data_IF_789892317041
#
_entry.id   IF_789892317041
#
_cell.length_a   1.000
_cell.length_b   1.000
_cell.length_c   1.000
_cell.angle_alpha   90.00
_cell.angle_beta   90.00
_cell.angle_gamma   90.00
#
_symmetry.space_group_name_H-M   'P 1'
#
loop_
_entity.id
_entity.type
_entity.pdbx_description
1 polymer ?
#
# COMPACT_ATOMS: atom_id res chain seq x y z
N UNK A 1 -1.48 -9.68 -5.14
CA UNK A 1 -0.85 -8.55 -5.47
C UNK A 1 -1.87 -7.49 -6.23
N UNK A 2 -2.35 -6.27 -6.68
CA UNK A 2 -3.35 -5.59 -6.74
C UNK A 2 -2.58 -4.77 -7.69
N UNK A 3 -2.63 -5.14 -9.03
CA UNK A 3 -2.37 -4.46 -10.30
C UNK A 3 -3.26 -4.91 -11.60
N UNK A 4 -3.51 -4.07 -12.24
CA UNK A 4 -4.69 -3.76 -13.03
C UNK A 4 -3.61 -3.06 -14.62
N UNK A 5 -3.36 -4.40 -15.32
CA UNK A 5 -3.04 -3.50 -17.00
C UNK A 5 -4.22 -2.74 -18.15
N UNK A 6 -3.55 -2.19 -18.22
CA UNK A 6 -3.62 -1.01 -19.28
C UNK A 6 -2.81 -0.68 -20.67
N UNK A 7 -3.36 -0.90 -21.37
CA UNK A 7 -2.77 -0.36 -22.44
C UNK A 7 -3.45 0.84 -23.46
N UNK A 8 -3.15 1.97 -23.83
CA UNK A 8 -2.93 3.21 -23.80
C UNK A 8 -2.49 3.25 -25.55
N UNK A 9 -3.14 3.72 -26.46
CA UNK A 9 -2.60 4.05 -27.68
C UNK A 9 -2.07 5.51 -27.64
N UNK A 10 -1.08 5.85 -28.48
CA UNK A 10 -0.11 7.24 -27.75
C UNK A 10 -0.49 7.94 -29.20
N UNK A 11 -1.23 7.99 -30.14
CA UNK A 11 -0.98 8.02 -31.38
C UNK A 11 -2.64 9.13 -31.37
N UNK A 12 -3.31 8.63 -29.96
CA UNK A 12 -4.95 9.15 -29.62
C UNK A 12 -4.63 10.93 -29.15
N UNK A 13 -4.99 11.47 -29.88
CA UNK A 13 -4.72 13.18 -29.29
C UNK A 13 -6.02 13.10 -27.70
N UNK A 14 -5.95 12.48 -27.24
CA UNK A 14 -6.77 12.31 -26.27
C UNK A 14 -6.46 12.05 -24.73
N UNK A 15 -5.30 12.13 -24.58
CA UNK A 15 -4.61 10.93 -23.41
C UNK A 15 -3.95 12.40 -22.84
N UNK A 16 -4.73 12.50 -21.82
CA UNK A 16 -3.68 13.36 -20.77
C UNK A 16 -3.01 12.52 -19.74
N UNK A 17 -1.24 12.73 -20.20
CA UNK A 17 -0.39 12.29 -19.63
C UNK A 17 -0.40 12.42 -17.47
N UNK A 18 -1.04 13.34 -17.40
CA UNK A 18 -1.11 13.84 -15.59
C UNK A 18 -2.02 13.08 -15.20
N UNK A 19 -3.29 12.79 -15.56
CA UNK A 19 -4.17 11.36 -15.39
C UNK A 19 -3.46 9.79 -14.79
N UNK A 20 -1.83 9.99 -15.02
CA UNK A 20 -1.17 8.65 -14.74
C UNK A 20 0.03 9.15 -14.17
N UNK A 21 0.08 10.51 -13.56
CA UNK A 21 1.30 11.08 -12.79
C UNK A 21 2.62 11.29 -13.94
N UNK A 22 2.60 11.16 -15.07
CA UNK A 22 3.14 11.23 -16.21
C UNK A 22 3.50 12.75 -17.05
N UNK A 23 4.68 13.23 -16.57
CA UNK A 23 5.19 14.97 -17.13
C UNK A 23 4.51 15.09 -18.35
N UNK A 24 4.57 14.10 -19.44
CA UNK A 24 4.33 14.31 -20.87
C UNK A 24 4.54 12.76 -21.30
N UNK A 25 4.02 12.72 -22.95
CA UNK A 25 4.50 11.85 -23.53
C UNK A 25 5.82 11.43 -23.24
N UNK A 26 5.84 10.29 -23.70
CA UNK A 26 6.93 9.21 -23.56
C UNK A 26 8.11 9.72 -24.77
N UNK A 27 8.93 9.81 -24.33
CA UNK A 27 10.21 10.24 -25.89
C UNK A 27 10.34 9.05 -27.01
N UNK A 28 10.22 7.70 -26.80
CA UNK A 28 10.23 6.38 -27.61
C UNK A 28 8.73 5.87 -27.06
N UNK A 29 9.02 4.98 -28.31
CA UNK A 29 7.32 3.87 -27.98
C UNK A 29 8.34 2.09 -28.77
N UNK A 30 7.42 1.37 -28.24
CA UNK A 30 6.50 1.36 -26.98
C UNK A 30 7.20 1.38 -25.91
N UNK A 31 6.16 1.73 -24.85
CA UNK A 31 7.48 1.94 -23.22
C UNK A 31 6.33 1.16 -22.37
N UNK A 32 6.66 0.56 -21.10
CA UNK A 32 5.72 -0.04 -20.51
C UNK A 32 6.01 0.63 -19.08
N UNK A 33 5.00 1.72 -18.11
CA UNK A 33 5.09 2.27 -16.85
C UNK A 33 4.65 1.87 -15.75
N UNK A 34 4.48 1.66 -14.74
CA UNK A 34 4.27 1.17 -13.38
C UNK A 34 3.74 2.43 -12.72
N UNK A 35 2.51 2.61 -12.31
CA UNK A 35 1.77 3.81 -11.94
C UNK A 35 1.05 3.53 -10.37
N UNK A 36 1.39 4.38 -9.47
CA UNK A 36 0.20 4.50 -8.56
C UNK A 36 -0.85 4.85 -8.41
N UNK A 37 -1.61 4.88 -7.51
CA UNK A 37 -3.11 5.96 -6.98
C UNK A 37 -3.16 6.36 -5.86
N UNK A 38 -2.72 7.32 -5.22
CA UNK A 38 -3.61 7.62 -4.12
C UNK A 38 -5.05 7.85 -3.86
N UNK A 39 -5.77 7.40 -3.81
CA UNK A 39 -7.18 7.21 -3.21
C UNK A 39 -7.22 8.40 -2.43
N UNK A 40 -6.72 8.51 -1.48
CA UNK A 40 -6.94 10.31 -0.59
C UNK A 40 -6.79 11.59 -1.46
N UNK A 41 -5.91 11.36 -2.20
CA UNK A 41 -5.40 12.39 -2.82
C UNK A 41 -6.55 12.53 -4.23
N UNK A 42 -6.83 11.23 -4.89
CA UNK A 42 -7.45 11.10 -6.02
C UNK A 42 -6.53 11.60 -6.88
N UNK A 43 -5.15 11.12 -6.52
CA UNK A 43 -3.72 11.41 -7.92
C UNK A 43 -3.56 9.95 -8.42
N UNK A 44 -2.88 9.87 -9.49
CA UNK A 44 -1.84 9.15 -10.01
C UNK A 44 -0.46 10.00 -9.74
N UNK A 45 0.45 8.81 -9.35
CA UNK A 45 2.02 9.13 -9.37
C UNK A 45 2.85 7.88 -9.89
N UNK A 46 3.66 8.67 -10.95
CA UNK A 46 4.49 7.58 -11.37
C UNK A 46 6.22 6.90 -10.71
N UNK A 47 6.13 5.67 -11.02
CA UNK A 47 6.75 4.74 -10.08
C UNK A 47 8.22 4.52 -10.95
N UNK A 48 7.69 3.69 -12.45
CA UNK A 48 8.74 3.65 -13.03
C UNK A 48 8.61 3.18 -14.50
N UNK A 49 9.53 3.26 -15.53
CA UNK A 49 9.35 3.07 -16.91
C UNK A 49 10.35 2.22 -17.18
N UNK A 50 10.23 0.75 -18.31
CA UNK A 50 10.71 0.48 -19.42
C UNK A 50 10.68 0.68 -20.78
N UNK A 51 11.78 0.89 -21.17
CA UNK A 51 12.06 0.65 -22.81
C UNK A 51 12.66 -0.55 -23.30
N UNK A 52 11.46 -1.29 -24.28
CA UNK A 52 9.88 -1.32 -24.45
C UNK A 52 9.35 -1.73 -23.24
N UNK A 53 9.63 -3.17 -22.91
CA UNK A 53 8.77 -3.88 -21.64
C UNK A 53 9.75 -4.38 -20.71
N UNK A 54 9.89 -4.32 -19.22
CA UNK A 54 10.23 -5.08 -18.14
C UNK A 54 10.49 -6.22 -18.42
N UNK A 55 12.01 -6.97 -18.12
CA UNK A 55 12.44 -8.57 -18.03
C UNK A 55 11.72 -9.19 -16.62
N UNK A 56 11.95 -10.34 -16.95
CA UNK A 56 11.33 -11.20 -15.81
C UNK A 56 11.63 -11.04 -14.45
N UNK A 57 12.87 -10.63 -14.44
CA UNK A 57 13.75 -10.32 -13.09
C UNK A 57 13.36 -8.58 -12.91
N UNK A 58 13.17 -7.81 -13.30
CA UNK A 58 12.68 -6.85 -13.29
C UNK A 58 10.78 -6.65 -12.77
N UNK A 59 10.20 -7.89 -13.68
CA UNK A 59 8.50 -8.03 -12.59
C UNK A 59 8.88 -8.71 -11.57
N UNK A 60 9.13 -9.77 -10.99
CA UNK A 60 9.75 -10.05 -9.76
C UNK A 60 9.95 -8.79 -9.24
N UNK A 61 10.77 -8.37 -9.08
CA UNK A 61 10.90 -6.79 -8.65
C UNK A 61 9.76 -5.65 -8.33
N UNK A 62 9.25 -5.83 -8.73
CA UNK A 62 7.58 -5.35 -8.64
C UNK A 62 6.85 -5.75 -7.81
N UNK A 63 6.85 -7.42 -7.65
CA UNK A 63 6.25 -8.15 -7.01
C UNK A 63 6.50 -8.53 -5.31
N UNK A 64 7.79 -8.82 -4.98
CA UNK A 64 8.88 -9.32 -4.31
C UNK A 64 10.20 -8.52 -4.05
N UNK A 65 10.40 -7.67 -2.61
CA UNK A 65 11.50 -7.65 -2.38
C UNK A 65 12.11 -7.85 -0.71
N UNK A 66 13.22 -8.57 -0.46
CA UNK A 66 13.34 -8.73 0.79
C UNK A 66 12.72 -8.53 2.37
N UNK A 67 12.83 -6.46 2.07
CA UNK A 67 11.71 -5.62 2.63
C UNK A 67 10.69 -5.85 3.01
N UNK A 68 9.73 -6.34 1.76
CA UNK A 68 8.73 -6.49 1.80
C UNK A 68 8.11 -7.58 2.01
N UNK A 69 9.35 -8.75 2.41
CA UNK A 69 9.23 -10.11 2.86
C UNK A 69 9.11 -9.85 4.46
N UNK A 70 10.23 -9.23 4.87
CA UNK A 70 10.16 -8.80 6.65
C UNK A 70 9.30 -7.96 6.86
N UNK A 71 8.81 -7.04 6.00
CA UNK A 71 7.37 -6.61 7.09
C UNK A 71 6.00 -6.93 6.99
N UNK A 72 6.32 -7.78 5.86
CA UNK A 72 4.46 -8.29 5.66
C UNK A 72 4.38 -9.40 6.99
N UNK A 73 5.98 -10.51 7.93
CA UNK A 73 6.24 -10.92 8.70
C UNK A 73 6.08 -10.33 9.88
N UNK A 74 6.02 -9.16 10.15
CA UNK A 74 6.02 -7.82 10.66
C UNK A 74 4.43 -7.31 11.28
N UNK A 75 3.66 -7.36 9.87
CA UNK A 75 2.36 -6.84 9.88
C UNK A 75 1.40 -8.10 10.12
N UNK A 76 1.74 -8.99 10.23
CA UNK A 76 0.72 -10.55 10.65
C UNK A 76 0.74 -9.91 12.12
N UNK A 77 1.61 -9.76 12.63
CA UNK A 77 1.44 -9.68 14.25
C UNK A 77 1.19 -8.37 15.18
N UNK A 78 1.35 -7.16 14.56
CA UNK A 78 1.88 -6.38 14.73
C UNK A 78 0.55 -5.19 14.20
N UNK A 79 -0.24 -3.89 15.41
CA UNK A 79 -1.67 -3.33 14.58
C UNK A 79 -0.58 -2.16 13.65
N UNK A 80 1.00 -2.06 13.69
CA UNK A 80 1.29 -1.24 12.73
C UNK A 80 3.21 -1.34 12.67
N UNK A 81 3.45 -1.22 11.48
CA UNK A 81 4.57 -1.10 11.73
C UNK A 81 5.41 0.27 10.85
N UNK A 82 6.09 0.58 11.95
CA UNK A 82 7.33 1.90 11.66
C UNK A 82 8.16 1.54 10.88
N UNK A 83 8.51 2.04 9.48
CA UNK A 83 9.55 2.07 8.09
C UNK A 83 10.38 3.36 8.83
N UNK A 84 11.15 3.15 9.11
CA UNK A 84 12.59 4.69 9.20
C UNK A 84 13.38 3.91 7.50
N UNK A 85 13.77 5.51 6.83
CA UNK A 85 14.74 5.07 6.10
C UNK A 85 15.56 6.32 6.24
N UNK A 86 16.86 6.11 6.97
CA UNK A 86 18.23 6.91 7.20
C UNK A 86 18.47 8.16 6.16
N UNK A 87 18.21 9.45 6.93
CA UNK A 87 18.83 10.37 6.08
C UNK A 87 20.23 10.19 5.81
N UNK A 88 20.93 10.73 4.71
CA UNK A 88 22.01 11.08 4.02
C UNK A 88 22.48 12.46 4.25
N UNK A 89 21.76 13.23 4.04
CA UNK A 89 21.75 14.97 4.56
C UNK A 89 20.44 15.25 3.94
N UNK A 90 20.05 16.09 6.04
CA UNK A 90 20.88 16.21 6.88
C UNK A 90 20.10 14.63 7.75
N UNK A 91 21.28 14.30 8.76
CA UNK A 91 20.78 13.26 9.85
C UNK A 91 20.37 13.54 10.83
N UNK A 92 19.58 12.94 11.44
CA UNK A 92 19.64 13.54 13.30
C UNK A 92 19.56 12.35 13.87
N UNK A 93 20.66 12.93 14.76
CA UNK A 93 21.06 12.20 15.84
C UNK A 93 20.57 11.12 17.01
N UNK A 94 19.20 12.15 17.34
CA UNK A 94 18.42 11.60 18.23
C UNK A 94 17.36 10.85 17.92
N UNK A 95 16.82 10.69 16.65
CA UNK A 95 15.68 9.48 15.94
C UNK A 95 16.10 8.60 16.78
N UNK A 96 16.90 7.94 16.82
CA UNK A 96 16.82 6.44 17.04
C UNK A 96 16.21 6.57 18.23
N UNK A 97 16.41 7.20 19.62
CA UNK A 97 16.14 7.43 20.62
C UNK A 97 14.48 7.48 20.58
N UNK A 98 14.29 8.55 20.23
CA UNK A 98 12.65 9.16 19.77
C UNK A 98 11.90 7.36 19.26
N UNK A 99 12.52 6.96 18.18
CA UNK A 99 11.77 6.15 17.81
C UNK A 99 11.66 4.81 18.97
N UNK A 100 12.78 4.34 19.75
CA UNK A 100 12.86 3.43 20.23
C UNK A 100 11.99 3.51 21.09
N UNK A 101 11.76 4.95 22.06
CA UNK A 101 11.00 5.76 23.09
C UNK A 101 9.07 5.57 22.60
N UNK A 102 8.65 5.63 21.26
CA UNK A 102 7.69 5.12 21.14
C UNK A 102 7.21 3.42 20.92
N UNK A 103 8.31 2.96 20.59
CA UNK A 103 8.20 1.20 20.27
C UNK A 103 7.92 0.85 21.78
N UNK A 104 8.82 1.13 22.93
CA UNK A 104 8.16 0.87 24.12
C UNK A 104 6.94 1.66 24.47
N UNK A 105 6.69 2.60 24.44
CA UNK A 105 4.97 3.27 25.00
C UNK A 105 3.85 2.48 24.46
N UNK A 106 4.18 2.11 23.02
CA UNK A 106 3.36 1.20 22.33
C UNK A 106 3.01 -0.51 22.50
N UNK A 107 4.00 -1.05 23.27
CA UNK A 107 4.82 -2.44 23.56
C UNK A 107 3.50 -2.16 24.85
N UNK A 108 3.68 -1.15 25.83
CA UNK A 108 2.95 -0.93 27.54
C UNK A 108 1.43 -0.98 27.24
N UNK A 109 0.91 -0.15 25.73
CA UNK A 109 -0.18 0.34 25.40
C UNK A 109 -1.31 -1.00 24.72
N UNK A 110 -0.78 -1.48 24.01
CA UNK A 110 -1.38 -2.06 23.14
C UNK A 110 -0.88 -4.08 22.84
N UNK A 111 -1.37 -5.22 23.36
CA UNK A 111 -0.81 -6.09 23.34
C UNK A 111 0.14 -6.90 22.13
N UNK A 112 -0.77 -6.24 20.76
CA UNK A 112 -0.11 -6.38 19.41
C UNK A 112 1.32 -5.92 19.12
N UNK A 113 1.29 -4.58 20.00
CA UNK A 113 2.49 -3.59 19.97
C UNK A 113 2.65 -3.02 18.67
N UNK A 114 3.66 -2.22 18.39
CA UNK A 114 4.14 -2.00 17.03
C UNK A 114 6.04 -2.80 16.74
N UNK A 115 6.41 -2.57 15.71
CA UNK A 115 7.53 -2.36 15.56
C UNK A 115 8.16 -1.89 14.65
N UNK A 116 9.77 -1.92 14.58
CA UNK A 116 10.18 -0.83 13.79
C UNK A 116 10.53 -1.82 12.57
N UNK A 117 10.84 -1.40 10.83
CA UNK A 117 12.15 -2.02 10.65
C UNK A 117 12.50 -0.96 9.77
N UNK A 118 14.14 -1.18 9.55
CA UNK A 118 14.96 0.04 9.12
C UNK A 118 15.11 -0.47 7.11
N UNK A 119 15.09 0.43 6.71
CA UNK A 119 14.89 0.56 5.19
C UNK A 119 16.28 1.50 4.47
N UNK A 120 17.29 0.37 3.77
CA UNK A 120 18.53 1.39 3.76
C UNK A 120 17.92 2.05 2.13
N UNK A 121 17.96 3.41 1.92
CA UNK A 121 18.05 4.47 0.75
C UNK A 121 18.85 3.88 -0.02
N UNK A 122 19.95 3.06 -0.26
CA UNK A 122 20.99 2.87 -0.95
C UNK A 122 21.07 1.22 -1.17
N UNK A 123 19.95 0.37 -1.24
CA UNK A 123 19.95 -0.75 -1.54
C UNK A 123 19.10 -1.07 -2.50
N UNK A 124 19.59 -1.82 -3.87
CA UNK A 124 19.52 -2.19 -4.67
C UNK A 124 17.96 -2.71 -4.85
N UNK A 125 17.98 -3.83 -4.22
CA UNK A 125 16.84 -4.60 -4.56
C UNK A 125 16.02 -3.75 -3.72
N UNK A 126 15.56 -2.55 -3.01
CA UNK A 126 14.88 -2.20 -2.91
C UNK A 126 14.26 -0.96 -3.27
N UNK A 127 15.48 -0.50 -4.34
CA UNK A 127 14.80 0.37 -5.55
C UNK A 127 13.54 1.08 -6.18
N UNK A 128 12.83 -0.13 -6.09
CA UNK A 128 11.33 -0.33 -6.35
C UNK A 128 10.29 -0.08 -5.00
N UNK A 129 10.86 -0.16 -3.85
CA UNK A 129 9.87 0.09 -2.74
C UNK A 129 10.19 1.39 -2.25
N UNK A 130 11.46 1.88 -2.63
CA UNK A 130 11.66 3.45 -2.44
C UNK A 130 11.11 4.18 -3.61
N UNK A 131 10.87 3.70 -4.29
CA UNK A 131 9.96 4.35 -5.57
C UNK A 131 8.99 4.50 -5.31
N UNK A 132 8.12 3.51 -4.75
CA UNK A 132 7.01 3.34 -4.23
C UNK A 132 6.32 4.35 -3.86
N UNK A 133 6.91 4.67 -2.17
CA UNK A 133 7.30 5.56 -1.76
C UNK A 133 7.80 6.51 -1.43
N UNK A 134 8.01 6.90 -2.68
CA UNK A 134 8.16 8.48 -3.07
C UNK A 134 9.81 8.69 -2.58
N UNK A 135 10.50 7.81 -1.73
CA UNK A 135 11.65 8.45 -0.74
C UNK A 135 13.05 8.42 -2.46
N UNK A 136 13.59 9.54 -2.38
CA UNK A 136 14.48 10.03 -3.16
C UNK A 136 16.08 9.18 -2.78
N UNK A 137 16.60 8.81 -3.62
CA UNK A 137 18.29 8.18 -3.43
C UNK A 137 18.89 9.47 -2.30
N UNK A 138 18.71 10.65 -2.01
CA UNK A 138 19.45 12.09 -1.56
C UNK A 138 17.92 12.40 -0.59
N UNK A 139 18.73 12.52 0.86
CA UNK A 139 17.51 13.66 1.88
C UNK A 139 17.49 13.47 3.30
N UNK A 140 16.68 14.18 3.91
CA UNK A 140 16.49 13.50 4.97
C UNK A 140 15.90 12.11 5.77
N UNK A 141 15.95 12.24 6.96
CA UNK A 141 15.57 11.16 7.73
C UNK A 141 13.77 11.06 7.15
N UNK A 142 13.40 9.66 7.14
CA UNK A 142 11.86 9.30 6.59
C UNK A 142 11.19 8.36 7.18
N UNK A 143 10.25 8.81 7.89
CA UNK A 143 9.61 7.49 8.82
C UNK A 143 8.01 7.76 7.95
N UNK A 144 7.70 6.72 8.05
CA UNK A 144 5.87 6.44 7.86
C UNK A 144 5.60 4.97 8.58
N UNK A 145 4.17 5.08 8.84
CA UNK A 145 3.32 3.74 9.58
C UNK A 145 3.04 3.06 8.24
N UNK A 146 3.48 1.64 8.55
CA UNK A 146 2.24 0.94 7.06
C UNK A 146 1.86 0.00 8.37
N UNK A 147 0.35 -0.19 7.75
CA UNK A 147 -0.52 -1.30 8.20
C UNK A 147 -1.52 -2.01 7.86
N UNK A 148 -1.80 -3.07 8.07
CA UNK A 148 -2.80 -3.65 8.12
C UNK A 148 -2.46 -4.85 6.09
N UNK A 149 -2.37 -5.04 5.37
CA UNK A 149 -1.89 -5.24 3.76
C UNK A 149 -0.69 -4.65 3.37
N UNK A 150 -0.19 -3.74 4.11
CA UNK A 150 0.97 -2.72 3.47
C UNK A 150 0.61 -1.68 2.83
N UNK A 151 -1.15 -1.30 4.10
CA UNK A 151 -0.97 0.74 3.35
C UNK A 151 0.02 1.32 4.05
N UNK A 152 0.15 2.20 3.40
CA UNK A 152 2.12 3.30 4.01
C UNK A 152 1.06 4.41 4.09
N UNK A 153 0.76 5.02 5.31
CA UNK A 153 0.38 6.27 5.71
C UNK A 153 1.09 7.15 5.13
N UNK A 154 0.93 8.33 4.77
CA UNK A 154 1.39 9.64 4.72
C UNK A 154 2.73 10.00 5.39
N UNK A 155 4.22 10.14 5.38
CA UNK A 155 5.25 10.07 5.77
C UNK A 155 5.53 11.48 6.62
N UNK A 156 6.32 11.23 7.50
CA UNK A 156 7.09 12.47 8.09
C UNK A 156 8.63 12.21 7.80
N UNK A 157 9.01 13.90 7.20
CA UNK A 157 10.47 13.83 7.18
C UNK A 157 10.96 14.98 8.01
N UNK A 158 12.49 14.47 7.98
CA UNK A 158 13.80 15.38 8.34
C UNK A 158 13.33 15.96 10.04
N UNK A 159 13.06 17.10 10.29
CA UNK A 159 12.83 18.23 11.66
C UNK A 159 11.31 17.86 12.03
N UNK A 160 10.19 17.12 11.14
CA UNK A 160 8.80 17.28 11.31
C UNK A 160 8.81 16.16 11.78
N UNK A 161 9.54 14.98 11.82
CA UNK A 161 9.63 13.90 12.80
C UNK A 161 9.34 13.64 14.44
N UNK A 162 8.23 13.48 14.70
CA UNK A 162 8.70 14.03 15.81
C UNK A 162 7.29 12.85 16.62
N UNK A 163 7.60 12.60 18.22
CA UNK A 163 6.93 12.21 19.11
C UNK A 163 5.10 12.39 18.92
N UNK A 164 4.49 13.12 18.83
CA UNK A 164 3.13 13.23 18.47
C UNK A 164 2.73 13.20 17.38
N UNK A 165 3.25 13.78 15.78
CA UNK A 165 2.68 13.53 15.21
C UNK A 165 2.73 11.53 14.62
N UNK A 166 3.70 10.70 15.51
CA UNK A 166 4.08 9.41 14.89
C UNK A 166 2.50 8.77 16.36
N UNK A 167 2.65 8.84 17.39
CA UNK A 167 1.70 8.89 18.24
C UNK A 167 0.26 9.02 17.54
N UNK A 168 0.17 10.24 16.68
CA UNK A 168 -1.37 10.48 16.58
C UNK A 168 -1.72 9.59 15.44
N UNK A 169 -0.55 9.34 14.56
CA UNK A 169 -0.90 8.34 13.58
C UNK A 169 -1.27 6.81 13.84
N UNK A 170 -0.08 6.23 14.74
CA UNK A 170 -0.59 5.12 15.39
C UNK A 170 -2.28 4.62 15.95
N UNK A 171 -2.81 5.96 16.96
CA UNK A 171 -3.83 5.86 17.57
C UNK A 171 -4.87 5.84 16.16
N UNK A 172 -4.43 6.45 15.14
CA UNK A 172 -5.68 6.45 13.75
C UNK A 172 -6.05 4.99 13.92
N UNK A 173 -5.00 3.80 14.15
CA UNK A 173 -5.13 2.33 13.44
C UNK A 173 -5.83 1.74 14.79
N UNK A 174 -5.87 2.30 15.79
CA UNK A 174 -6.69 1.12 16.92
C UNK A 174 -7.96 2.37 17.24
N UNK A 175 -8.23 3.63 16.86
CA UNK A 175 -9.27 4.32 17.23
C UNK A 175 -10.53 3.95 16.75
N UNK A 176 -11.78 4.13 17.58
CA UNK A 176 -13.15 3.76 17.27
C UNK A 176 -13.67 3.67 15.75
N UNK A 177 -14.04 2.30 15.37
CA UNK A 177 -14.80 2.10 14.03
C UNK A 177 -14.39 3.49 13.25
N UNK A 178 -14.00 2.96 12.57
CA UNK A 178 -13.77 3.10 10.51
C UNK A 178 -15.23 3.20 10.03
N UNK A 179 -16.14 3.89 10.32
CA UNK A 179 -17.46 4.43 9.90
C UNK A 179 -17.90 5.60 9.28
N UNK A 180 -16.40 6.50 9.55
CA UNK A 180 -16.34 8.32 8.73
C UNK A 180 -14.98 7.87 7.52
N UNK A 181 -13.94 7.03 8.15
CA UNK A 181 -12.74 6.57 7.60
C UNK A 181 -12.56 5.08 7.01
N UNK A 182 -12.72 5.32 5.77
CA UNK A 182 -12.62 3.51 4.87
C UNK A 182 -10.57 3.95 5.22
N UNK A 183 -10.35 2.45 5.24
CA UNK A 183 -9.23 2.44 5.11
C UNK A 183 -8.23 2.20 4.18
N UNK A 184 -8.65 2.80 2.70
CA UNK A 184 -8.61 3.60 1.39
C UNK A 184 -8.52 4.60 1.45
N UNK A 185 -8.45 5.76 2.83
CA UNK A 185 -8.09 6.96 2.71
C UNK A 185 -7.30 7.22 3.88
N UNK A 186 -6.53 6.33 3.89
CA UNK A 186 -5.76 6.40 5.40
C UNK A 186 -4.07 6.62 4.55
N UNK A 187 -4.13 6.01 2.96
CA UNK A 187 -2.46 5.96 2.69
C UNK A 187 -2.89 5.14 1.00
N UNK A 188 -1.70 4.69 0.99
CA UNK A 188 -1.44 4.31 -0.22
C UNK A 188 -1.01 2.49 -0.07
N UNK A 189 -1.46 1.52 -0.75
CA UNK A 189 -1.30 0.28 -1.06
C UNK A 189 -0.13 -0.20 -1.58
N UNK A 190 0.91 -0.50 -0.69
CA UNK A 190 2.38 -1.09 -1.32
C UNK A 190 2.01 -2.79 -1.96
N UNK A 191 2.68 -2.68 -3.38
CA UNK A 191 2.38 -4.21 -3.92
C UNK A 191 3.19 -5.27 -2.91
N UNK A 192 2.39 -6.05 -2.28
CA UNK A 192 2.77 -7.29 -1.56
C UNK A 192 1.77 -8.43 -2.11
N UNK A 193 2.15 -9.65 -2.14
CA UNK A 193 1.97 -10.37 -2.19
C UNK A 193 1.24 -11.14 -0.79
N UNK A 194 -0.44 -11.41 -0.38
CA UNK A 194 -1.25 -11.77 0.48
C UNK A 194 -1.37 -12.96 -0.09
N UNK A 195 -1.55 -14.31 1.44
CA UNK A 195 -2.54 -15.84 1.08
C UNK A 195 -3.31 -15.30 1.51
N UNK A 196 -4.69 -16.46 1.17
CA UNK A 196 -5.99 -16.67 2.35
C UNK A 196 -5.35 -16.62 4.00
N UNK A 197 -4.68 -17.66 4.10
CA UNK A 197 -4.03 -18.00 5.25
C UNK A 197 -3.59 -16.92 5.98
N UNK A 198 -2.59 -15.78 6.01
CA UNK A 198 -2.20 -14.43 6.45
C UNK A 198 -3.17 -13.56 6.03
N UNK A 199 -4.60 -12.86 5.16
CA UNK A 199 -5.36 -12.36 5.92
C UNK A 199 -6.50 -13.28 7.22
N UNK A 200 -6.45 -14.65 6.98
CA UNK A 200 -7.06 -15.03 8.48
C UNK A 200 -6.17 -15.20 9.94
N UNK A 201 -4.74 -14.66 9.96
CA UNK A 201 -4.33 -14.54 10.99
C UNK A 201 -4.33 -12.98 11.46
N UNK A 202 -4.20 -12.00 10.22
CA UNK A 202 -4.25 -10.39 11.03
C UNK A 202 -6.29 -10.45 11.25
N UNK A 203 -7.25 -10.86 11.46
CA UNK A 203 -7.98 -10.85 12.11
C UNK A 203 -8.39 -11.05 13.29
N UNK A 204 -7.14 -11.73 14.22
CA UNK A 204 -7.06 -11.98 15.26
C UNK A 204 -6.27 -10.84 16.08
N UNK A 205 -5.99 -9.62 15.32
CA UNK A 205 -4.94 -9.00 15.90
C UNK A 205 -6.08 -7.41 16.63
N UNK A 206 -7.75 -8.29 15.91
CA UNK A 206 -8.48 -7.23 17.18
C UNK A 206 -9.21 -8.08 17.80
N UNK A 207 -9.27 -8.10 19.15
CA UNK A 207 -9.76 -8.63 20.53
C UNK A 207 -10.95 -8.83 19.65
N UNK A 208 -11.90 -9.54 19.76
CA UNK A 208 -13.96 -9.21 19.27
C UNK A 208 -14.28 -8.52 20.74
N UNK A 209 -15.05 -7.40 20.66
CA UNK A 209 -15.11 -6.70 21.57
C UNK A 209 -16.17 -7.49 22.47
N UNK A 210 -16.24 -8.00 23.73
CA UNK A 210 -17.45 -8.60 24.74
C UNK A 210 -18.34 -8.86 23.92
N UNK A 211 -18.90 -9.88 24.10
CA UNK A 211 -20.70 -10.29 23.63
C UNK A 211 -21.65 -9.06 24.36
N UNK A 212 -21.20 -8.36 25.11
CA UNK A 212 -22.15 -7.62 26.19
C UNK A 212 -22.66 -6.55 25.49
N UNK A 213 -21.83 -5.62 25.16
CA UNK A 213 -22.20 -4.27 24.49
C UNK A 213 -23.13 -4.57 22.92
N UNK A 214 -22.95 -5.60 22.44
CA UNK A 214 -23.50 -5.79 20.92
C UNK A 214 -24.82 -5.91 21.05
N UNK A 215 -25.95 -6.15 21.88
CA UNK A 215 -27.05 -6.24 22.20
C UNK A 215 -27.98 -4.94 21.58
N UNK A 216 -27.68 -3.70 21.54
CA UNK A 216 -28.47 -2.28 21.33
C UNK A 216 -28.69 -2.22 20.03
N UNK A 217 -28.09 -2.69 18.68
CA UNK A 217 -28.53 -2.07 17.32
C UNK A 217 -29.26 -3.12 16.17
N UNK A 218 -29.47 -4.14 16.94
CA UNK A 218 -30.05 -5.37 16.03
C UNK A 218 -31.61 -4.68 15.38
N UNK A 219 -31.48 -3.70 14.44
CA UNK A 219 -33.01 -3.27 14.21
C UNK A 219 -33.20 -2.27 12.79
N UNK A 220 -32.83 -2.71 11.76
CA UNK A 220 -33.72 -2.57 10.80
C UNK A 220 -33.55 -2.95 9.48
N UNK A 221 -34.35 -4.13 8.57
CA UNK A 221 -34.43 -4.13 7.55
C UNK A 221 -34.44 -3.17 6.27
N UNK A 222 -34.35 -3.90 4.87
CA UNK A 222 -34.47 -4.80 4.19
C UNK A 222 -33.66 -4.80 2.73
N UNK A 223 -33.12 -5.84 1.70
CA UNK A 223 -33.58 -6.21 0.49
C UNK A 223 -32.83 -5.55 -0.54
N UNK A 224 -32.70 -6.28 -1.87
CA UNK A 224 -31.30 -6.30 -2.44
C UNK A 224 -31.48 -6.32 -4.54
N UNK A 225 -30.70 -5.45 -5.01
CA UNK A 225 -29.75 -6.64 -6.14
C UNK A 225 -28.98 -5.76 -6.68
N UNK A 226 -27.65 -6.42 -7.18
CA UNK A 226 -27.18 -7.66 -7.91
C UNK A 226 -25.97 -7.59 -8.76
N UNK A 227 -25.30 -8.62 -8.95
CA UNK A 227 -23.90 -9.30 -9.34
C UNK A 227 -23.45 -9.26 -11.15
N UNK A 228 -22.50 -9.40 -11.10
CA UNK A 228 -21.63 -9.93 -11.88
C UNK A 228 -20.06 -9.95 -12.01
N UNK A 229 -19.69 -10.86 -12.84
CA UNK A 229 -18.43 -11.65 -12.52
C UNK A 229 -16.88 -11.14 -13.01
N UNK A 230 -15.33 -11.05 -11.91
CA UNK A 230 -14.44 -10.99 -12.05
C UNK A 230 -13.57 -11.83 -12.68
N UNK A 231 -12.79 -11.39 -14.04
CA UNK A 231 -12.11 -12.45 -14.25
C UNK A 231 -10.60 -12.64 -13.58
N UNK A 232 -9.90 -13.66 -13.60
CA UNK A 232 -9.12 -14.76 -12.87
C UNK A 232 -8.15 -14.54 -14.19
N UNK A 233 -7.02 -13.37 -14.16
CA UNK A 233 -5.81 -13.22 -15.42
C UNK A 233 -5.32 -14.15 -15.54
N UNK A 234 -4.97 -15.51 -16.18
CA UNK A 234 -3.60 -16.31 -16.37
C UNK A 234 -2.48 -15.40 -17.14
N UNK A 235 -1.28 -15.35 -16.67
CA UNK A 235 -0.14 -15.51 -17.22
C UNK A 235 0.22 -15.98 -18.61
N UNK A 236 -0.10 -15.45 -19.73
CA UNK A 236 0.42 -15.81 -21.37
C UNK A 236 0.90 -14.50 -21.73
N UNK A 237 2.67 -14.22 -21.65
CA UNK A 237 2.83 -13.49 -22.66
C UNK A 237 3.20 -14.07 -23.98
N UNK A 238 1.91 -13.88 -25.15
CA UNK A 238 2.58 -13.79 -26.30
C UNK A 238 3.40 -12.49 -27.20
N UNK A 239 4.17 -12.58 -27.53
CA UNK A 239 4.33 -11.19 -28.12
C UNK A 239 3.68 -10.69 -29.17
N UNK A 240 2.84 -9.31 -28.80
CA UNK A 240 2.93 -8.38 -29.94
C UNK A 240 2.63 -7.19 -29.30
N UNK A 241 3.33 -6.50 -29.70
CA UNK A 241 3.71 -4.65 -29.18
C UNK A 241 3.98 -4.40 -30.10
N UNK A 242 3.36 -3.80 -31.19
CA UNK A 242 3.60 -2.99 -32.11
C UNK A 242 3.18 -1.50 -32.11
N UNK A 243 2.50 -1.29 -31.70
CA UNK A 243 2.22 -0.03 -31.10
C UNK A 243 1.14 0.22 -30.21
N UNK A 244 1.73 0.54 -28.81
CA UNK A 244 1.17 0.75 -27.73
C UNK A 244 1.86 0.46 -26.44
N UNK A 245 1.61 1.71 -25.44
CA UNK A 245 1.88 1.79 -24.00
C UNK A 245 1.53 0.85 -23.10
N UNK A 246 2.13 0.03 -22.49
CA UNK A 246 1.47 -1.09 -21.04
C UNK A 246 1.68 -0.28 -19.90
N UNK A 247 0.30 0.34 -19.32
CA UNK A 247 0.63 0.79 -17.83
C UNK A 247 0.14 -0.37 -16.83
N UNK A 248 1.35 -0.71 -16.19
CA UNK A 248 0.61 -1.32 -14.76
C UNK A 248 -0.09 -0.51 -13.53
N UNK A 249 -1.05 -0.41 -13.59
CA UNK A 249 -1.85 0.36 -12.32
C UNK A 249 -2.47 -0.33 -11.18
N UNK A 250 -1.31 0.21 -9.75
CA UNK A 250 -1.40 -0.31 -8.59
C UNK A 250 -3.02 0.13 -7.83
N UNK A 251 -3.47 -0.46 -7.94
CA UNK A 251 -5.49 -0.02 -7.18
C UNK A 251 -5.85 -0.88 -6.28
N UNK A 252 -6.16 0.31 -5.29
CA UNK A 252 -6.49 0.04 -3.76
C UNK A 252 -7.93 -1.12 -4.55
N UNK A 253 -8.11 -2.42 -3.91
CA UNK A 253 -9.21 -3.30 -3.58
C UNK A 253 -10.06 -2.88 -2.79
N UNK A 254 -11.85 -2.15 -3.71
CA UNK A 254 -12.58 -2.18 -2.56
C UNK A 254 -12.99 -3.50 -2.23
N UNK A 255 -13.74 -3.70 -0.86
CA UNK A 255 -14.09 -5.16 -0.65
C UNK A 255 -14.99 -5.22 -0.95
N UNK A 256 -15.61 -6.18 -1.94
CA UNK A 256 -16.70 -6.19 -2.00
C UNK A 256 -17.05 -7.61 -0.96
N UNK A 257 -18.23 -7.42 0.03
CA UNK A 257 -18.99 -8.46 0.75
C UNK A 257 -19.26 -9.74 -0.06
N UNK A 258 -19.42 -10.72 0.91
CA UNK A 258 -19.74 -12.15 -0.10
C UNK A 258 -21.21 -12.36 -0.51
N UNK A 259 -21.48 -12.83 -1.51
CA UNK A 259 -22.57 -13.43 -1.82
C UNK A 259 -23.00 -14.52 -1.23
N UNK A 260 -23.81 -14.71 -0.02
CA UNK A 260 -24.76 -16.02 0.07
C UNK A 260 -25.20 -16.94 -0.67
N UNK A 261 -25.43 -17.88 -0.97
CA UNK A 261 -26.39 -18.29 -1.99
C UNK A 261 -27.27 -19.04 -1.04
N UNK A 262 -28.63 -18.74 -1.51
CA UNK A 262 -29.51 -20.06 -1.33
C UNK A 262 -31.12 -19.72 -2.33
N UNK A 263 -31.25 -20.84 -2.98
CA UNK A 263 -32.60 -21.16 -3.39
C UNK A 263 -33.81 -21.17 -2.66
N UNK A 264 -35.01 -20.88 -3.13
CA UNK A 264 -36.20 -20.89 -2.76
C UNK A 264 -37.52 -21.13 -3.30
N UNK A 265 -37.84 -22.81 -3.70
CA UNK A 265 -38.64 -23.21 -4.23
C UNK A 265 -39.45 -22.75 -5.29
#
# INVERSE_FOLDING_TARGET
VNLELRVVDVESESVDWSEFGIPGPPPSTPVTALIGTNNKERRSFFIRHWEPAPTEEELAGVVSSPFREGLREQLLNQVGVIVHVPGNNPKRDDLEGLLAGIETEWDEKEKAGISRVTLDRNDPDEEMVLSFLGIPPDGPDWVGVLFGRGKAMDPWTGADINESELNGQLETLIGECSCLTTASGLGVDLPMVWTEEMDSQMEFLREPLDDEDTVALAGVRNSPMGGGPTLVLGLLFGSVLVFGIGLFVVRSRRQAGPLVTHSGR
#
